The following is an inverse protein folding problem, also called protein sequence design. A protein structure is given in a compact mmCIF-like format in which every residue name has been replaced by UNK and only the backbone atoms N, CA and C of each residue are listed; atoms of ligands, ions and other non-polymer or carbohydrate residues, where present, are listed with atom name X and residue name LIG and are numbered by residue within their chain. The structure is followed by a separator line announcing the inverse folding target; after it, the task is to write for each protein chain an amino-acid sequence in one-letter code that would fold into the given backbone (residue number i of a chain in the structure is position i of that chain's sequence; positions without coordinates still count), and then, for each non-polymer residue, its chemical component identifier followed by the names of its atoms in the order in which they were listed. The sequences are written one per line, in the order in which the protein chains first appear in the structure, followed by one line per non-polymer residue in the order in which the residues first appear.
data_IF_863752434595
#
_entry.id   IF_863752434595
#
_cell.length_a   1.000
_cell.length_b   1.000
_cell.length_c   1.000
_cell.angle_alpha   90.00
_cell.angle_beta   90.00
_cell.angle_gamma   90.00
#
_symmetry.space_group_name_H-M   'P 1'
#
loop_
_entity.id
_entity.type
_entity.pdbx_description
1 polymer ?
#
# COMPACT_ATOMS: atom_id res chain seq x y z
N UNK A 1 63.77 -40.31 6.30
CA UNK A 1 65.27 -40.16 6.30
C UNK A 1 65.95 -39.96 5.31
N UNK A 2 66.10 -38.55 4.76
CA UNK A 2 66.99 -38.06 3.45
C UNK A 2 65.81 -38.06 2.59
N UNK A 3 65.58 -36.65 2.08
CA UNK A 3 65.97 -35.47 1.38
C UNK A 3 66.87 -35.88 0.42
N UNK A 4 66.63 -35.63 -1.34
CA UNK A 4 67.72 -34.93 -2.03
C UNK A 4 66.94 -33.40 -2.76
N UNK A 5 67.02 -32.40 -3.09
CA UNK A 5 66.97 -30.97 -3.12
C UNK A 5 67.29 -30.82 -5.07
N UNK A 6 66.24 -29.72 -5.47
CA UNK A 6 67.07 -28.45 -6.44
C UNK A 6 65.52 -28.02 -6.89
N UNK A 7 65.22 -26.49 -6.44
CA UNK A 7 66.04 -25.48 -6.72
C UNK A 7 66.37 -25.54 -7.58
N UNK A 8 65.63 -24.58 -8.79
CA UNK A 8 65.40 -22.86 -8.51
C UNK A 8 63.98 -22.28 -9.44
N UNK A 9 62.91 -21.33 -9.32
CA UNK A 9 63.14 -19.97 -9.93
C UNK A 9 61.68 -19.69 -9.45
N UNK A 10 61.87 -18.52 -8.62
CA UNK A 10 60.59 -17.43 -8.12
C UNK A 10 59.33 -17.16 -8.97
N UNK A 11 58.93 -16.98 -8.14
CA UNK A 11 57.58 -16.19 -8.74
C UNK A 11 56.83 -15.20 -7.56
N UNK A 12 56.17 -14.29 -6.61
CA UNK A 12 56.00 -14.02 -5.58
C UNK A 12 54.84 -13.16 -5.83
N UNK A 13 53.96 -12.72 -5.18
CA UNK A 13 53.05 -11.87 -5.38
C UNK A 13 51.71 -11.99 -4.25
N UNK A 14 52.34 -12.11 -2.65
CA UNK A 14 51.36 -11.99 -1.81
C UNK A 14 51.11 -10.28 -1.74
N UNK A 15 49.58 -9.78 -2.96
CA UNK A 15 48.97 -8.95 -2.34
C UNK A 15 48.69 -7.88 -0.86
N UNK A 16 49.29 -7.55 -0.16
CA UNK A 16 49.04 -7.16 1.29
C UNK A 16 48.75 -5.36 0.52
N UNK A 17 46.99 -5.22 0.23
CA UNK A 17 46.99 -3.72 -0.05
C UNK A 17 46.93 -2.59 1.46
N UNK A 18 47.55 -2.27 2.24
CA UNK A 18 47.48 -0.93 3.09
C UNK A 18 47.17 0.31 2.61
N UNK A 19 46.06 0.60 2.75
CA UNK A 19 45.50 1.94 3.10
C UNK A 19 46.42 3.32 3.49
N UNK A 20 46.99 3.81 2.32
CA UNK A 20 47.61 4.71 3.06
C UNK A 20 46.74 6.57 2.76
N UNK A 21 46.77 6.87 3.53
CA UNK A 21 45.94 8.67 3.28
C UNK A 21 47.25 9.19 2.90
N UNK A 22 47.40 9.72 1.75
CA UNK A 22 48.28 11.25 1.63
C UNK A 22 48.10 11.43 -0.03
N UNK A 23 46.81 12.46 -0.33
CA UNK A 23 46.93 13.29 -1.75
C UNK A 23 46.76 14.13 -1.22
N UNK A 24 47.95 15.12 -1.52
CA UNK A 24 48.72 16.56 -1.68
C UNK A 24 48.12 17.46 -2.78
N UNK A 25 46.56 18.09 -2.86
CA UNK A 25 46.40 18.94 -3.98
C UNK A 25 46.85 20.32 -3.80
N UNK A 26 47.69 20.65 -4.68
CA UNK A 26 48.53 22.22 -4.36
C UNK A 26 47.45 23.29 -4.99
N UNK A 27 47.55 24.37 -4.27
CA UNK A 27 47.33 25.77 -4.13
C UNK A 27 47.19 25.93 -6.05
N UNK A 28 45.82 26.74 -6.11
CA UNK A 28 45.78 27.70 -7.18
C UNK A 28 45.23 29.00 -6.42
N UNK A 29 45.96 29.97 -6.66
CA UNK A 29 45.16 31.46 -6.09
C UNK A 29 44.53 31.52 -7.42
N UNK A 30 42.97 32.06 -7.04
CA UNK A 30 42.42 32.96 -7.86
C UNK A 30 41.25 33.45 -7.41
N UNK A 31 41.44 34.95 -7.66
CA UNK A 31 41.12 36.52 -6.73
C UNK A 31 39.44 36.42 -7.63
N UNK A 32 38.19 35.95 -6.23
CA UNK A 32 37.02 36.31 -7.61
C UNK A 32 36.68 36.65 -5.70
N UNK A 33 35.97 37.93 -6.49
CA UNK A 33 34.79 38.43 -5.19
C UNK A 33 33.39 37.82 -5.36
N UNK A 34 32.74 37.72 -4.17
CA UNK A 34 31.43 36.94 -4.00
C UNK A 34 30.94 35.50 -3.19
N UNK A 35 30.77 36.42 -2.02
CA UNK A 35 30.21 35.24 -1.07
C UNK A 35 28.44 35.23 -1.33
N UNK A 36 27.93 34.27 -1.78
CA UNK A 36 26.72 34.17 -1.74
C UNK A 36 26.24 32.70 -1.06
N UNK A 37 25.20 32.24 -0.19
CA UNK A 37 24.83 31.39 0.61
C UNK A 37 24.46 30.72 -0.08
N UNK A 38 24.46 29.57 -0.48
CA UNK A 38 23.38 28.87 -0.88
C UNK A 38 22.07 28.46 0.31
N UNK A 39 21.21 28.99 0.46
CA UNK A 39 19.99 28.58 0.88
C UNK A 39 19.39 28.01 0.07
N UNK A 40 19.12 26.80 0.46
CA UNK A 40 18.54 25.36 0.12
C UNK A 40 17.21 25.62 0.75
N UNK A 41 16.56 26.82 0.33
CA UNK A 41 14.78 26.79 0.49
C UNK A 41 13.98 26.18 -0.68
N UNK A 42 13.58 24.59 -0.25
CA UNK A 42 12.67 24.11 -1.27
C UNK A 42 11.37 25.20 -1.27
N UNK A 43 11.31 25.50 -1.93
CA UNK A 43 9.74 26.10 -2.75
C UNK A 43 9.03 25.30 -2.45
N UNK A 44 7.65 25.58 -1.23
CA UNK A 44 6.55 24.54 -1.12
C UNK A 44 5.99 25.03 -2.73
N UNK A 45 5.71 23.92 -3.35
CA UNK A 45 4.86 24.07 -4.75
C UNK A 45 3.26 24.42 -4.56
N UNK A 46 2.96 25.72 -5.31
CA UNK A 46 1.69 25.76 -4.69
C UNK A 46 0.62 24.33 -5.07
N UNK A 47 0.13 24.31 -3.69
CA UNK A 47 -1.23 23.11 -4.00
C UNK A 47 -1.71 22.92 -5.53
N UNK A 48 -1.64 21.89 -6.37
CA UNK A 48 -2.23 21.73 -7.62
C UNK A 48 -3.49 21.43 -7.19
N UNK A 49 -4.48 22.31 -7.90
CA UNK A 49 -6.05 22.40 -7.51
C UNK A 49 -6.24 20.67 -8.38
N UNK A 50 -6.51 19.99 -7.72
CA UNK A 50 -6.78 18.74 -8.28
C UNK A 50 -8.63 18.95 -8.28
N UNK A 51 -8.75 18.77 -9.89
CA UNK A 51 -10.38 19.09 -10.27
C UNK A 51 -10.31 17.61 -10.56
N UNK A 52 -11.89 17.67 -10.71
CA UNK A 52 -12.18 16.25 -11.13
C UNK A 52 -12.00 16.21 -12.61
N UNK A 53 -11.66 15.12 -12.66
CA UNK A 53 -11.08 14.76 -14.15
C UNK A 53 -12.23 13.80 -15.11
N UNK A 54 -12.47 14.19 -15.70
CA UNK A 54 -14.14 13.44 -17.16
C UNK A 54 -13.00 12.93 -17.48
N UNK A 55 -13.12 11.42 -17.66
CA UNK A 55 -12.20 10.11 -17.93
C UNK A 55 -13.38 9.36 -18.94
N UNK A 56 -13.42 8.75 -19.60
CA UNK A 56 -14.14 7.96 -20.98
C UNK A 56 -14.79 6.88 -20.23
N UNK A 57 -14.69 6.82 -18.69
CA UNK A 57 -13.93 5.41 -18.08
C UNK A 57 -15.71 4.97 -17.69
N UNK A 58 -16.57 5.71 -17.70
CA UNK A 58 -17.94 5.29 -17.21
C UNK A 58 -18.25 4.48 -17.98
N UNK A 59 -18.59 4.72 -19.21
CA UNK A 59 -19.07 3.35 -20.31
C UNK A 59 -18.27 2.32 -20.00
N UNK A 60 -16.79 2.30 -20.23
CA UNK A 60 -16.05 1.13 -19.73
C UNK A 60 -16.09 0.17 -18.58
N UNK A 61 -16.69 1.12 -17.60
CA UNK A 61 -17.13 0.64 -16.11
C UNK A 61 -18.29 0.03 -16.17
N UNK A 62 -19.23 0.96 -16.92
CA UNK A 62 -20.77 -0.09 -17.09
C UNK A 62 -20.88 -1.06 -18.25
N UNK A 63 -19.94 -1.20 -19.19
CA UNK A 63 -19.96 -2.36 -20.00
C UNK A 63 -18.92 -3.16 -19.15
N UNK A 64 -18.31 -3.05 -18.30
CA UNK A 64 -17.62 -4.38 -17.87
C UNK A 64 -18.43 -5.09 -16.62
N UNK A 65 -19.58 -4.13 -16.00
CA UNK A 65 -20.34 -4.81 -14.93
C UNK A 65 -21.24 -5.60 -16.04
N UNK A 66 -22.01 -4.90 -17.18
CA UNK A 66 -22.67 -5.66 -17.66
C UNK A 66 -22.21 -6.68 -18.42
N UNK A 67 -20.88 -7.11 -18.91
CA UNK A 67 -20.39 -8.19 -19.08
C UNK A 67 -20.23 -9.76 -18.81
N UNK A 68 -20.06 -9.51 -16.97
CA UNK A 68 -20.30 -10.45 -16.24
C UNK A 68 -21.62 -10.09 -15.24
N UNK A 69 -22.67 -10.16 -15.41
CA UNK A 69 -23.83 -10.09 -14.54
C UNK A 69 -24.21 -11.30 -13.84
N UNK A 70 -23.34 -12.40 -13.39
CA UNK A 70 -23.07 -13.18 -12.41
C UNK A 70 -22.49 -12.81 -11.00
N UNK A 71 -21.52 -11.44 -12.06
CA UNK A 71 -20.15 -11.23 -10.97
C UNK A 71 -20.86 -10.16 -9.60
N UNK A 72 -21.81 -9.06 -10.67
CA UNK A 72 -21.96 -8.13 -10.45
C UNK A 72 -23.38 -7.65 -10.19
N UNK A 73 -23.59 -8.40 -9.14
CA UNK A 73 -25.47 -8.52 -8.36
C UNK A 73 -25.91 -7.52 -7.72
N UNK A 74 -27.01 -6.68 -8.09
CA UNK A 74 -27.99 -5.47 -7.40
C UNK A 74 -29.15 -6.44 -6.64
N UNK A 75 -29.23 -6.59 -5.44
CA UNK A 75 -30.17 -7.17 -4.47
C UNK A 75 -31.23 -6.16 -3.98
N UNK A 76 -31.80 -6.38 -2.67
CA UNK A 76 -33.11 -5.88 -2.58
C UNK A 76 -32.25 -6.28 -0.85
N UNK A 77 -32.51 -5.04 0.04
CA UNK A 77 -32.11 -5.65 1.77
C UNK A 77 -32.82 -6.23 2.20
N UNK A 78 -34.48 -6.80 1.66
CA UNK A 78 -35.19 -7.76 1.69
C UNK A 78 -34.76 -9.48 1.22
N UNK A 79 -33.86 -9.38 0.44
CA UNK A 79 -32.74 -10.41 -0.64
C UNK A 79 -31.63 -10.79 1.12
N UNK A 80 -31.69 -10.33 2.27
CA UNK A 80 -30.70 -10.66 3.03
C UNK A 80 -31.37 -11.79 3.93
N UNK A 81 -30.46 -12.88 4.24
CA UNK A 81 -30.99 -14.21 5.43
C UNK A 81 -31.22 -13.40 6.25
N UNK A 82 -32.83 -13.77 6.84
CA UNK A 82 -33.00 -13.35 8.59
C UNK A 82 -32.46 -14.13 9.44
N UNK A 83 -32.20 -15.20 9.41
CA UNK A 83 -30.88 -15.76 10.05
C UNK A 83 -29.51 -15.45 10.48
N UNK A 84 -28.85 -14.97 9.76
CA UNK A 84 -27.33 -14.23 9.86
C UNK A 84 -27.30 -13.96 11.25
N UNK A 85 -26.33 -14.46 11.36
CA UNK A 85 -25.60 -14.66 12.85
C UNK A 85 -24.54 -12.57 12.56
N UNK A 86 -25.41 -11.81 13.10
CA UNK A 86 -24.03 -10.20 12.93
C UNK A 86 -22.95 -10.93 13.97
N UNK A 87 -21.72 -10.27 13.75
CA UNK A 87 -20.70 -10.15 14.72
C UNK A 87 -20.50 -8.69 14.53
N UNK A 88 -19.91 -7.86 15.65
CA UNK A 88 -19.36 -6.43 15.74
C UNK A 88 -18.12 -6.07 15.98
N UNK A 89 -17.70 -7.30 16.50
CA UNK A 89 -16.26 -7.50 17.46
C UNK A 89 -15.89 -6.16 18.17
N UNK A 90 -17.18 -5.81 19.11
CA UNK A 90 -17.12 -4.72 20.06
C UNK A 90 -16.75 -5.22 21.71
N UNK A 91 -16.54 -6.63 21.91
CA UNK A 91 -15.90 -7.39 22.97
C UNK A 91 -14.87 -7.60 22.68
N UNK A 92 -14.26 -7.31 22.11
CA UNK A 92 -12.73 -7.43 22.18
C UNK A 92 -11.95 -6.94 23.05
N UNK A 93 -10.65 -7.51 23.32
CA UNK A 93 -10.14 -6.72 24.26
C UNK A 93 -9.19 -5.35 23.66
N UNK A 94 -8.94 -4.40 24.51
CA UNK A 94 -8.83 -2.97 24.24
C UNK A 94 -7.08 -3.38 24.44
N UNK A 95 -6.73 -3.31 23.37
CA UNK A 95 -5.05 -3.67 22.76
C UNK A 95 -3.75 -2.54 23.10
N UNK A 96 -4.30 -1.67 23.03
CA UNK A 96 -4.15 -0.02 22.79
C UNK A 96 -4.13 0.82 24.42
N UNK A 97 -2.68 1.44 24.82
CA UNK A 97 -2.54 2.20 26.02
C UNK A 97 -3.63 3.51 26.03
N UNK A 98 -4.26 3.43 27.15
CA UNK A 98 -5.80 4.68 27.57
C UNK A 98 -5.01 6.01 27.80
N UNK A 99 -3.61 5.86 28.06
CA UNK A 99 -2.40 6.72 28.50
C UNK A 99 -1.82 7.72 26.84
N UNK A 100 -2.18 7.10 26.03
CA UNK A 100 -1.65 7.29 24.40
C UNK A 100 -2.22 8.79 24.56
N UNK A 101 -0.44 9.86 24.19
CA UNK A 101 -0.87 10.91 23.79
C UNK A 101 -1.07 11.38 22.59
N UNK A 102 -1.96 12.19 22.09
CA UNK A 102 -1.79 12.79 20.60
C UNK A 102 -0.90 13.63 20.36
N UNK A 103 0.05 14.05 19.39
CA UNK A 103 0.45 15.03 18.92
C UNK A 103 2.18 14.75 18.75
N UNK A 104 2.76 15.52 17.95
CA UNK A 104 3.96 15.61 17.85
C UNK A 104 4.69 14.92 16.66
N UNK A 105 5.81 14.86 16.32
CA UNK A 105 6.20 14.41 14.90
C UNK A 105 6.83 13.05 15.21
N UNK A 106 6.34 12.16 14.01
CA UNK A 106 6.91 10.96 14.23
C UNK A 106 8.24 10.70 12.87
N UNK A 107 9.15 10.81 13.08
CA UNK A 107 10.42 10.58 11.98
C UNK A 107 10.78 9.25 11.97
N UNK A 108 10.80 9.29 10.93
CA UNK A 108 10.32 7.26 10.79
C UNK A 108 11.71 7.30 9.15
N UNK A 109 12.80 6.18 9.25
CA UNK A 109 13.80 5.95 8.40
C UNK A 109 13.02 5.58 7.05
N UNK A 110 13.23 5.59 5.87
CA UNK A 110 12.33 4.98 4.67
C UNK A 110 13.61 4.32 4.05
N UNK A 111 13.86 2.86 3.68
CA UNK A 111 15.21 2.38 2.47
C UNK A 111 15.04 2.90 1.31
N UNK A 112 14.09 3.16 0.36
CA UNK A 112 13.79 4.19 -0.04
C UNK A 112 13.07 5.17 -0.73
N UNK A 113 13.03 6.27 -1.39
CA UNK A 113 12.14 7.00 -1.72
C UNK A 113 10.79 6.62 -3.20
N UNK A 114 9.68 6.71 -2.91
CA UNK A 114 8.57 6.01 -3.77
C UNK A 114 9.34 6.83 -5.09
N UNK A 115 9.39 5.69 -6.02
CA UNK A 115 9.21 5.84 -7.48
C UNK A 115 7.50 5.99 -8.48
N UNK A 116 6.35 5.50 -7.57
CA UNK A 116 5.03 6.16 -7.58
C UNK A 116 4.34 6.38 -6.26
N UNK A 117 3.61 7.03 -6.78
CA UNK A 117 2.18 7.48 -5.50
C UNK A 117 0.99 6.49 -5.87
N UNK A 118 0.73 5.48 -6.13
CA UNK A 118 0.49 4.35 -6.82
C UNK A 118 0.32 3.10 -5.82
N UNK A 119 -0.68 2.59 -5.22
CA UNK A 119 -0.68 1.20 -4.29
C UNK A 119 -0.87 0.04 -5.27
N UNK A 120 -0.90 0.56 -6.03
CA UNK A 120 -0.61 -0.87 -7.67
C UNK A 120 -0.59 -0.31 -8.74
N UNK A 121 0.30 -1.33 -9.43
CA UNK A 121 0.99 -1.49 -10.66
C UNK A 121 2.45 -1.80 -10.66
N UNK A 122 3.37 -0.99 -11.74
CA UNK A 122 4.98 -0.93 -11.72
C UNK A 122 5.08 -0.14 -10.05
N UNK A 123 6.44 -0.44 -10.12
CA UNK A 123 7.19 -0.07 -8.88
C UNK A 123 5.94 0.15 -7.51
N UNK A 124 4.90 -0.20 -7.47
CA UNK A 124 4.43 0.21 -6.30
C UNK A 124 4.42 -0.67 -5.06
N UNK A 125 5.05 -1.64 -5.41
CA UNK A 125 5.44 -2.81 -4.27
C UNK A 125 6.84 -2.32 -2.98
N UNK A 126 7.42 -0.97 -3.20
CA UNK A 126 8.54 -0.56 -2.73
C UNK A 126 8.01 -0.55 -1.05
N UNK A 127 9.37 0.14 -0.51
CA UNK A 127 9.45 0.31 1.24
C UNK A 127 8.44 1.22 1.70
N UNK A 128 8.25 2.20 0.84
CA UNK A 128 7.36 3.65 1.04
C UNK A 128 5.75 3.41 1.00
N UNK A 129 5.12 1.93 0.30
CA UNK A 129 4.31 1.27 -0.25
C UNK A 129 2.92 1.64 1.22
N UNK A 130 3.70 1.21 2.22
CA UNK A 130 2.97 1.18 3.57
C UNK A 130 2.67 2.48 3.78
N UNK A 131 2.93 3.99 3.23
CA UNK A 131 2.47 5.00 3.83
C UNK A 131 1.82 5.57 2.44
N UNK A 132 0.93 4.39 1.66
CA UNK A 132 0.29 5.29 0.62
C UNK A 132 -0.70 4.38 1.14
N UNK A 133 -1.05 3.25 1.39
CA UNK A 133 -2.02 1.94 1.54
C UNK A 133 -2.41 1.84 3.40
N UNK A 134 -1.41 1.00 3.25
CA UNK A 134 -1.62 0.33 4.61
C UNK A 134 -1.82 1.50 6.01
N UNK A 135 -1.51 2.44 5.84
CA UNK A 135 -1.23 3.15 7.17
C UNK A 135 -2.55 4.19 6.65
N UNK A 136 -3.10 4.47 5.49
CA UNK A 136 -4.79 5.53 5.53
C UNK A 136 -6.03 4.82 5.28
N UNK A 137 -5.52 3.66 4.50
CA UNK A 137 -6.96 2.89 4.19
C UNK A 137 -7.56 1.69 4.85
N UNK A 138 -8.82 1.73 5.17
CA UNK A 138 -9.41 0.67 5.82
C UNK A 138 -10.05 -0.18 5.13
N UNK A 139 -9.85 -1.49 5.95
CA UNK A 139 -10.80 -3.05 5.29
C UNK A 139 -11.83 -2.40 5.69
N UNK A 140 -12.50 -3.85 5.41
CA UNK A 140 -14.22 -3.91 5.96
C UNK A 140 -14.09 -4.30 7.03
N UNK A 141 -12.95 -5.01 8.01
CA UNK A 141 -12.99 -5.53 9.02
C UNK A 141 -10.99 -5.57 9.05
N UNK A 142 -11.09 -5.94 10.16
CA UNK A 142 -9.62 -6.07 10.86
C UNK A 142 -9.03 -6.94 11.57
N UNK A 143 -8.42 -8.00 11.79
CA UNK A 143 -7.75 -8.53 12.43
C UNK A 143 -7.78 -8.26 13.65
N UNK A 144 -8.09 -8.79 14.73
CA UNK A 144 -7.54 -8.35 16.06
C UNK A 144 -5.92 -8.59 16.48
N UNK A 145 -5.50 -7.79 16.86
CA UNK A 145 -3.36 -7.57 17.02
C UNK A 145 -3.38 -9.02 18.27
N UNK A 146 -4.15 -9.42 19.28
CA UNK A 146 -4.12 -9.96 19.94
C UNK A 146 -4.53 -11.53 20.39
N UNK A 147 -5.75 -11.84 19.62
CA UNK A 147 -6.64 -12.72 19.38
C UNK A 147 -6.88 -13.34 18.13
N UNK A 148 -7.83 -14.23 18.22
CA UNK A 148 -8.17 -14.78 17.14
C UNK A 148 -9.38 -14.51 16.50
N UNK A 149 -9.75 -12.56 17.39
CA UNK A 149 -10.92 -12.60 17.06
C UNK A 149 -10.93 -11.35 15.77
N UNK A 150 -11.82 -10.99 15.64
CA UNK A 150 -12.38 -9.64 14.55
C UNK A 150 -12.71 -8.51 14.97
N UNK A 151 -12.05 -6.94 14.71
CA UNK A 151 -13.22 -5.71 14.97
C UNK A 151 -13.38 -4.75 14.10
N UNK A 152 -14.25 -4.00 13.76
CA UNK A 152 -14.73 -3.31 12.67
C UNK A 152 -14.07 -2.17 12.17
N UNK A 153 -14.50 -1.86 11.19
CA UNK A 153 -13.09 -1.29 10.16
C UNK A 153 -14.62 -0.23 9.59
N UNK A 154 -14.14 -0.22 8.47
CA UNK A 154 -15.68 0.50 7.30
C UNK A 154 -16.72 -0.31 7.96
N UNK A 155 -16.69 -1.77 7.95
CA UNK A 155 -17.75 -2.46 8.57
C UNK A 155 -18.18 -2.05 9.56
N UNK A 156 -19.61 -2.35 10.48
CA UNK A 156 -19.86 -1.90 11.48
C UNK A 156 -19.88 -3.23 12.33
N UNK A 157 -20.63 -4.05 11.28
CA UNK A 157 -20.77 -5.26 11.90
C UNK A 157 -20.92 -6.57 10.43
N UNK A 158 -20.47 -7.74 10.74
CA UNK A 158 -20.72 -9.11 9.64
C UNK A 158 -20.89 -9.98 9.85
N UNK A 159 -21.20 -10.84 9.06
CA UNK A 159 -21.83 -12.28 9.36
C UNK A 159 -21.23 -13.46 8.31
N UNK A 160 -20.94 -14.54 8.68
CA UNK A 160 -20.96 -15.62 7.82
C UNK A 160 -21.89 -16.10 7.70
N UNK A 161 -22.50 -16.60 6.16
CA UNK A 161 -23.51 -17.32 5.52
C UNK A 161 -23.26 -19.07 5.77
N UNK A 162 -24.24 -19.54 6.19
CA UNK A 162 -24.37 -21.17 6.14
C UNK A 162 -23.57 -21.49 5.27
N UNK A 163 -23.08 -21.44 4.16
CA UNK A 163 -22.45 -22.01 3.03
C UNK A 163 -20.64 -22.05 3.53
N UNK A 164 -20.46 -20.88 4.52
CA UNK A 164 -18.71 -20.66 5.07
C UNK A 164 -18.62 -20.08 3.90
N UNK A 165 -19.44 -19.45 2.71
CA UNK A 165 -18.23 -18.46 1.69
C UNK A 165 -18.75 -17.35 1.12
N UNK A 166 -20.20 -17.13 1.40
CA UNK A 166 -21.07 -15.87 1.28
C UNK A 166 -20.18 -15.10 2.28
N UNK A 167 -20.03 -13.91 2.44
CA UNK A 167 -19.87 -12.90 3.99
C UNK A 167 -20.84 -12.00 3.68
N UNK A 168 -21.24 -11.42 4.76
CA UNK A 168 -22.46 -10.12 4.62
C UNK A 168 -21.68 -9.02 5.26
N UNK A 169 -21.45 -8.14 4.87
CA UNK A 169 -21.09 -6.81 5.44
C UNK A 169 -22.10 -5.76 5.77
N UNK A 170 -22.32 -4.87 6.87
CA UNK A 170 -22.94 -3.61 6.99
C UNK A 170 -22.10 -2.52 7.04
N UNK A 171 -22.26 -1.88 6.30
CA UNK A 171 -20.86 -0.59 6.15
C UNK A 171 -21.56 0.29 7.16
N UNK A 172 -20.36 1.14 7.86
CA UNK A 172 -20.83 2.16 8.96
C UNK A 172 -21.07 3.38 8.38
N UNK A 173 -22.46 3.87 8.68
CA UNK A 173 -23.07 5.05 8.06
C UNK A 173 -22.09 6.62 7.98
N UNK A 174 -21.27 6.50 8.85
CA UNK A 174 -20.40 7.27 9.21
C UNK A 174 -18.75 7.31 8.86
N UNK A 175 -18.78 6.42 8.26
CA UNK A 175 -17.50 5.83 7.41
C UNK A 175 -17.07 6.83 6.03
N UNK A 176 -16.23 7.65 5.90
CA UNK A 176 -16.10 8.62 4.98
C UNK A 176 -14.39 8.51 4.20
N UNK A 177 -13.99 9.21 3.50
CA UNK A 177 -13.20 9.58 3.01
C UNK A 177 -12.58 10.63 3.10
N UNK A 178 -11.47 11.29 2.86
CA UNK A 178 -10.52 11.77 3.77
C UNK A 178 -11.64 13.59 2.97
N UNK A 179 -11.90 13.40 1.84
CA UNK A 179 -12.58 14.99 1.71
C UNK A 179 -13.96 15.05 2.00
N UNK A 180 -14.17 13.71 2.69
CA UNK A 180 -15.83 13.83 3.83
C UNK A 180 -16.43 13.47 2.86
N UNK A 181 -16.69 12.59 1.67
CA UNK A 181 -17.65 11.75 1.15
C UNK A 181 -17.91 10.40 1.59
N UNK A 182 -18.88 9.96 1.44
CA UNK A 182 -19.36 8.88 2.24
C UNK A 182 -18.98 7.67 1.45
N UNK A 183 -18.12 6.63 2.17
CA UNK A 183 -17.91 4.95 2.17
C UNK A 183 -19.43 4.93 1.01
N UNK A 184 -19.60 4.22 0.06
CA UNK A 184 -20.99 3.17 -0.42
C UNK A 184 -20.60 1.70 -0.73
N UNK A 185 -21.63 1.27 -0.67
CA UNK A 185 -21.83 -0.07 -1.63
C UNK A 185 -21.42 -0.36 -2.79
N UNK A 186 -21.98 1.15 -3.89
CA UNK A 186 -21.18 0.78 -5.09
C UNK A 186 -19.74 1.26 -5.56
N UNK A 187 -18.78 1.46 -4.43
CA UNK A 187 -17.60 1.61 -4.72
C UNK A 187 -16.84 0.57 -4.23
N UNK A 188 -17.30 -0.61 -3.67
CA UNK A 188 -16.37 -1.74 -4.10
C UNK A 188 -16.83 -2.92 -5.17
N UNK A 189 -17.92 -2.57 -6.20
CA UNK A 189 -18.08 -2.67 -7.16
C UNK A 189 -17.02 -2.15 -8.34
N UNK A 190 -16.24 -0.85 -7.98
CA UNK A 190 -15.80 0.12 -8.69
C UNK A 190 -14.04 -0.82 -8.53
N UNK A 191 -13.89 -0.78 -7.21
CA UNK A 191 -12.81 -1.70 -6.16
C UNK A 191 -12.29 -3.33 -7.56
N UNK A 192 -13.50 -4.06 -7.89
CA UNK A 192 -13.19 -5.26 -8.70
C UNK A 192 -12.89 -4.76 -9.93
N UNK A 193 -13.63 -3.90 -10.61
CA UNK A 193 -13.02 -3.24 -12.17
C UNK A 193 -12.01 -2.84 -12.18
N UNK A 194 -11.35 -1.83 -10.72
CA UNK A 194 -10.28 -1.57 -10.99
C UNK A 194 -9.10 -1.95 -10.93
N UNK A 195 -9.43 -3.43 -9.93
CA UNK A 195 -8.07 -3.97 -10.20
C UNK A 195 -8.06 -4.97 -10.96
N UNK A 196 -8.93 -5.40 -11.71
CA UNK A 196 -9.36 -6.19 -12.65
C UNK A 196 -8.77 -5.39 -14.18
N UNK A 197 -8.80 -4.40 -13.58
CA UNK A 197 -8.60 -3.24 -15.55
C UNK A 197 -6.76 -3.14 -15.78
N UNK A 198 -7.28 -3.83 -17.11
CA UNK A 198 -5.09 -3.69 -17.82
C UNK A 198 -4.63 -2.36 -17.82
N UNK A 199 -5.50 -1.16 -17.18
CA UNK A 199 -4.78 0.36 -17.02
C UNK A 199 -3.54 0.10 -15.94
N UNK A 200 -3.79 -0.41 -14.88
CA UNK A 200 -3.00 -0.39 -13.71
C UNK A 200 -1.89 -1.25 -13.93
N UNK A 201 -2.02 -2.13 -14.81
CA UNK A 201 -0.44 -2.85 -15.27
C UNK A 201 -0.05 -3.83 -13.82
N UNK A 202 -0.80 -4.83 -13.00
CA UNK A 202 -0.54 -5.53 -12.54
C UNK A 202 -1.66 -6.93 -12.38
N UNK A 203 -0.69 -8.01 -13.11
CA UNK A 203 -1.08 -9.02 -13.59
C UNK A 203 -1.34 -9.85 -12.34
N UNK A 204 -1.14 -10.14 -11.29
CA UNK A 204 -0.85 -10.75 -9.93
C UNK A 204 -2.79 -9.99 -8.96
N UNK A 205 -2.84 -8.82 -9.51
CA UNK A 205 -3.64 -8.43 -9.09
C UNK A 205 -4.96 -8.55 -9.97
N UNK A 206 -4.84 -8.58 -10.80
CA UNK A 206 -6.16 -8.81 -12.51
C UNK A 206 -6.40 -10.17 -12.32
N UNK A 207 -5.29 -11.41 -11.79
CA UNK A 207 -5.25 -12.77 -11.24
C UNK A 207 -6.70 -12.86 -10.02
N UNK A 208 -5.81 -12.35 -9.23
CA UNK A 208 -6.21 -12.30 -7.61
C UNK A 208 -8.28 -12.36 -7.11
N UNK A 209 -8.28 -10.95 -8.11
CA UNK A 209 -9.33 -9.89 -8.41
C UNK A 209 -10.76 -11.05 -9.13
N UNK A 210 -9.75 -12.15 -9.92
CA UNK A 210 -11.03 -12.31 -11.28
C UNK A 210 -12.09 -12.86 -10.48
N UNK A 211 -12.83 -13.70 -11.18
CA UNK A 211 -13.90 -14.36 -11.58
C UNK A 211 -14.09 -16.01 -10.99
N UNK A 212 -13.47 -16.08 -10.71
CA UNK A 212 -12.38 -17.53 -10.33
C UNK A 212 -12.55 -17.55 -8.85
N UNK A 213 -11.50 -16.73 -8.01
CA UNK A 213 -11.43 -16.22 -6.95
C UNK A 213 -12.49 -15.68 -5.84
N UNK A 214 -13.33 -15.10 -6.44
CA UNK A 214 -14.31 -14.01 -6.33
C UNK A 214 -15.21 -14.52 -6.76
N UNK A 215 -16.97 -14.15 -6.30
CA UNK A 215 -18.27 -14.76 -6.89
C UNK A 215 -19.25 -13.51 -5.88
N UNK A 216 -19.82 -13.57 -7.22
CA UNK A 216 -21.28 -12.88 -6.63
C UNK A 216 -21.14 -12.07 -5.43
N UNK A 217 -20.37 -10.64 -6.52
CA UNK A 217 -20.37 -9.50 -5.18
C UNK A 217 -21.71 -8.45 -5.43
N UNK A 218 -22.50 -8.78 -4.34
CA UNK A 218 -23.78 -8.18 -4.04
C UNK A 218 -23.61 -6.94 -3.64
N UNK A 219 -24.68 -5.83 -4.02
CA UNK A 219 -24.67 -4.64 -3.33
C UNK A 219 -26.44 -4.51 -3.09
#
# INVERSE_FOLDING_TARGET
MKITENQIVAASLTLLMACNFAGCGKSRDNTGKGADKANGQSEATVPVKVGPVALDSVEEVKDFYKASPEFFVIKKTEDIPEDLKWEDGLGEPVFSSPNAKKGGTMNLHTGDWPRTLRFVGPDASGSFRRHILDNNAFSLVHEHPETDGYIPAIARRWAVGKDKKTVYFELDPSARYSDGEPVRVTDFFFHFYFMRSKHIKAPWSNDYYDDEKFLNITL
#
